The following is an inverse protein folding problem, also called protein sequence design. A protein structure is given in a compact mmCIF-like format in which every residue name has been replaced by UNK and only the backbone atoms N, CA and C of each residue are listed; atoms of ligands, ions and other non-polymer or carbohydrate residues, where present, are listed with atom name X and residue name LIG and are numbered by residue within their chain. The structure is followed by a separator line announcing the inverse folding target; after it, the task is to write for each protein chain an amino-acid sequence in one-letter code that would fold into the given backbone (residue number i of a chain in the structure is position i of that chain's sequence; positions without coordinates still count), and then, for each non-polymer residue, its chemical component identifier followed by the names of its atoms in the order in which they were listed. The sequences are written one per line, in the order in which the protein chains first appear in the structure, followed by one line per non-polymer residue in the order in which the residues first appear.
data_IF_879777213156
#
_entry.id   IF_879777213156
#
_cell.length_a   1.000
_cell.length_b   1.000
_cell.length_c   1.000
_cell.angle_alpha   90.00
_cell.angle_beta   90.00
_cell.angle_gamma   90.00
#
_symmetry.space_group_name_H-M   'P 1'
#
loop_
_entity.id
_entity.type
_entity.pdbx_description
1 polymer ?
#
# COMPACT_ATOMS: atom_id res chain seq x y z
N UNK A 1 -13.15 1.66 28.88
CA UNK A 1 -14.35 1.84 27.65
C UNK A 1 -14.87 1.04 27.03
N UNK A 2 -15.81 0.41 26.78
CA UNK A 2 -15.77 -0.78 26.39
C UNK A 2 -16.93 -0.39 24.95
N UNK A 3 -15.69 0.08 24.06
CA UNK A 3 -16.26 0.28 22.50
C UNK A 3 -17.40 -1.44 22.22
N UNK A 4 -18.51 -1.10 21.91
CA UNK A 4 -18.93 -1.65 21.09
C UNK A 4 -18.33 -1.87 19.65
N UNK A 5 -17.90 -3.29 19.97
CA UNK A 5 -17.08 -3.50 18.43
C UNK A 5 -18.36 -3.68 17.23
N UNK A 6 -18.58 -3.37 16.80
CA UNK A 6 -19.44 -3.53 15.27
C UNK A 6 -18.77 -4.18 14.71
N UNK A 7 -19.05 -5.41 14.51
CA UNK A 7 -18.66 -6.06 13.84
C UNK A 7 -19.38 -6.25 12.42
N UNK A 8 -19.05 -4.73 11.37
CA UNK A 8 -19.80 -5.30 9.92
C UNK A 8 -18.93 -5.87 9.25
N UNK A 9 -19.96 -6.77 8.53
CA UNK A 9 -19.61 -7.53 7.36
C UNK A 9 -18.33 -6.77 6.33
N UNK A 10 -17.45 -7.33 5.78
CA UNK A 10 -16.74 -6.77 4.63
C UNK A 10 -18.00 -5.97 3.58
N UNK A 11 -18.39 -7.22 3.27
CA UNK A 11 -19.30 -6.82 1.93
C UNK A 11 -20.37 -5.32 2.10
N UNK A 12 -20.24 -5.10 3.36
CA UNK A 12 -21.24 -3.88 3.58
C UNK A 12 -20.61 -2.57 4.07
N UNK A 13 -19.20 -2.80 4.04
CA UNK A 13 -18.05 -1.80 4.30
C UNK A 13 -17.56 -0.94 2.99
N UNK A 14 -17.56 -2.46 1.75
CA UNK A 14 -17.56 -2.64 0.60
C UNK A 14 -17.41 -1.09 -0.24
N UNK A 15 -18.87 -0.67 -0.44
CA UNK A 15 -19.82 0.60 -0.79
C UNK A 15 -18.84 1.72 -0.60
N UNK A 16 -18.93 2.04 0.80
CA UNK A 16 -18.13 2.69 1.49
C UNK A 16 -16.41 3.08 1.14
N UNK A 17 -16.20 1.92 0.92
CA UNK A 17 -14.44 2.45 1.04
C UNK A 17 -14.24 2.10 -1.04
N UNK A 18 -15.01 1.59 -1.88
CA UNK A 18 -15.07 2.00 -2.96
C UNK A 18 -15.23 3.72 -3.69
N UNK A 19 -16.20 4.37 -2.65
CA UNK A 19 -16.02 5.66 -2.72
C UNK A 19 -14.99 6.75 -2.42
N UNK A 20 -14.51 6.12 -1.77
CA UNK A 20 -12.93 6.68 -1.63
C UNK A 20 -12.04 6.89 -2.42
N UNK A 21 -11.62 7.71 -3.29
CA UNK A 21 -10.95 8.20 -4.54
C UNK A 21 -9.39 8.02 -3.82
N UNK A 22 -8.98 8.36 -2.65
CA UNK A 22 -7.89 7.99 -1.88
C UNK A 22 -7.42 6.51 -2.14
N UNK A 23 -8.35 5.44 -1.89
CA UNK A 23 -8.47 4.25 -2.30
C UNK A 23 -7.67 4.14 -3.65
N UNK A 24 -8.18 4.51 -4.32
CA UNK A 24 -7.51 4.51 -6.11
C UNK A 24 -6.11 5.06 -6.46
N UNK A 25 -6.06 6.28 -5.73
CA UNK A 25 -4.09 6.74 -5.57
C UNK A 25 -3.72 5.66 -4.95
N UNK A 26 -4.17 4.98 -3.98
CA UNK A 26 -2.90 4.30 -3.45
C UNK A 26 -2.94 2.77 -3.60
N UNK A 27 -3.42 2.51 -4.80
CA UNK A 27 -3.38 1.43 -6.09
C UNK A 27 -1.36 1.37 -5.83
N UNK A 28 -1.08 0.06 -6.39
CA UNK A 28 0.41 -0.59 -7.03
C UNK A 28 0.66 0.46 -7.63
N UNK A 29 1.83 1.63 -7.99
CA UNK A 29 2.15 2.53 -8.59
C UNK A 29 2.76 1.53 -9.84
N UNK A 30 2.72 1.98 -11.25
CA UNK A 30 3.90 1.42 -12.81
C UNK A 30 4.73 1.77 -11.97
N UNK A 31 5.62 2.66 -11.01
CA UNK A 31 6.70 3.07 -10.98
C UNK A 31 7.67 2.47 -10.18
N UNK A 32 7.10 1.33 -9.03
CA UNK A 32 7.19 0.60 -8.29
C UNK A 32 6.98 -1.10 -8.26
N UNK A 33 5.89 -1.07 -8.76
CA UNK A 33 5.70 -2.83 -9.35
C UNK A 33 5.41 -2.64 -11.07
N UNK A 34 6.13 -3.85 -11.02
CA UNK A 34 6.20 -4.52 -12.63
C UNK A 34 4.33 -4.53 -13.02
N UNK A 35 4.65 -4.56 -14.51
CA UNK A 35 2.90 -4.13 -15.57
C UNK A 35 2.40 -5.80 -15.03
N UNK A 36 2.95 -6.76 -15.09
CA UNK A 36 3.11 -8.00 -15.28
C UNK A 36 2.87 -8.98 -13.64
N UNK A 37 3.05 -7.79 -12.81
CA UNK A 37 2.65 -9.15 -11.28
C UNK A 37 1.79 -9.29 -11.37
N UNK A 38 1.51 -10.35 -10.46
CA UNK A 38 0.00 -10.42 -9.98
C UNK A 38 0.08 -10.14 -9.17
N UNK A 39 -1.32 -9.63 -8.72
CA UNK A 39 -1.83 -8.90 -7.08
C UNK A 39 -3.08 -9.80 -7.15
N UNK A 40 -3.81 -10.62 -8.14
CA UNK A 40 -4.96 -10.88 -7.42
C UNK A 40 -5.07 -12.00 -8.21
N UNK A 41 -5.26 -13.07 -7.83
CA UNK A 41 -6.05 -14.88 -8.69
C UNK A 41 -7.25 -15.26 -8.67
N UNK A 42 -7.88 -15.89 -9.35
CA UNK A 42 -8.95 -16.48 -10.06
C UNK A 42 -8.59 -17.59 -10.23
N UNK A 43 -9.36 -18.50 -10.60
CA UNK A 43 -9.54 -19.85 -11.17
C UNK A 43 -9.98 -19.74 -12.99
N UNK A 44 -10.45 -18.65 -12.97
CA UNK A 44 -10.29 -17.82 -14.70
C UNK A 44 -9.21 -16.47 -15.14
N UNK A 45 -8.50 -15.79 -13.99
CA UNK A 45 -8.07 -14.99 -14.50
C UNK A 45 -7.26 -14.50 -13.26
N UNK A 46 -5.67 -14.20 -13.68
CA UNK A 46 -5.22 -13.40 -12.66
C UNK A 46 -4.58 -11.81 -13.44
N UNK A 47 -5.03 -10.95 -12.35
CA UNK A 47 -4.86 -9.69 -12.45
C UNK A 47 -3.80 -8.75 -11.94
N UNK A 48 -3.32 -8.21 -12.79
CA UNK A 48 -1.64 -7.29 -12.75
C UNK A 48 -2.28 -6.25 -13.13
N UNK A 49 -1.31 -4.61 -12.90
CA UNK A 49 -1.69 -3.47 -13.65
C UNK A 49 -2.31 -3.24 -14.66
N UNK A 50 -1.45 -4.01 -15.82
CA UNK A 50 -1.74 -4.40 -17.17
C UNK A 50 -3.11 -5.09 -17.46
N UNK A 51 -3.87 -5.44 -16.58
CA UNK A 51 -5.61 -5.41 -16.68
C UNK A 51 -6.51 -5.04 -15.61
N UNK A 52 -6.18 -3.89 -15.47
CA UNK A 52 -6.83 -3.79 -14.25
C UNK A 52 -8.47 -3.22 -14.47
N UNK A 53 -8.33 -2.60 -15.88
CA UNK A 53 -9.49 -2.27 -16.64
C UNK A 53 -10.74 -3.39 -16.36
N UNK A 54 -9.75 -4.49 -16.88
CA UNK A 54 -10.59 -6.20 -16.61
C UNK A 54 -11.35 -6.62 -14.79
N UNK A 55 -10.16 -6.26 -14.67
CA UNK A 55 -10.36 -6.19 -12.97
C UNK A 55 -11.86 -5.46 -12.35
N UNK A 56 -11.70 -4.21 -12.86
CA UNK A 56 -12.85 -3.09 -11.57
C UNK A 56 -14.53 -3.89 -12.77
N UNK A 57 -13.86 -4.30 -13.97
CA UNK A 57 -15.23 -4.98 -14.93
C UNK A 57 -15.81 -6.07 -14.02
N UNK A 58 -14.84 -6.88 -13.78
CA UNK A 58 -15.33 -8.16 -13.12
C UNK A 58 -15.47 -8.54 -11.72
N UNK A 59 -15.09 -7.20 -11.21
CA UNK A 59 -15.90 -6.96 -9.85
C UNK A 59 -17.40 -5.78 -9.66
N UNK A 60 -17.98 -5.82 -10.67
CA UNK A 60 -18.84 -4.77 -11.13
C UNK A 60 -18.95 -3.42 -10.30
N UNK A 61 -17.51 -2.87 -10.64
CA UNK A 61 -17.20 -1.63 -10.26
C UNK A 61 -16.68 -0.74 -11.41
N UNK A 62 -16.74 -0.68 -12.66
CA UNK A 62 -16.23 -0.18 -13.87
C UNK A 62 -16.00 2.04 -13.06
N UNK A 63 -16.40 2.69 -12.14
CA UNK A 63 -15.89 3.31 -11.42
C UNK A 63 -14.44 3.49 -11.26
N UNK A 64 -14.32 2.73 -10.88
CA UNK A 64 -13.17 2.23 -9.90
C UNK A 64 -11.66 2.65 -10.96
N UNK A 65 -11.91 1.93 -12.50
CA UNK A 65 -10.77 2.39 -13.38
C UNK A 65 -10.49 3.28 -13.94
N UNK A 66 -11.97 4.53 -13.45
CA UNK A 66 -11.93 5.91 -13.74
C UNK A 66 -11.31 6.59 -13.27
N UNK A 67 -11.84 6.27 -11.73
CA UNK A 67 -11.01 7.03 -10.02
C UNK A 67 -8.97 6.31 -10.21
N UNK A 68 -8.68 5.61 -10.97
CA UNK A 68 -7.66 4.55 -10.90
C UNK A 68 -7.24 5.87 -11.81
N UNK A 69 -7.28 6.04 -13.39
CA UNK A 69 -7.33 7.01 -14.43
C UNK A 69 -6.49 8.13 -14.04
N UNK A 70 -7.69 8.83 -13.31
CA UNK A 70 -7.42 10.10 -12.35
C UNK A 70 -6.55 9.97 -11.85
N UNK A 71 -6.12 9.50 -10.66
CA UNK A 71 -5.55 9.82 -9.40
C UNK A 71 -4.01 8.87 -9.62
N UNK A 72 -3.90 7.81 -10.34
CA UNK A 72 -2.60 7.65 -10.81
C UNK A 72 -1.20 8.42 -11.57
N UNK A 73 -2.22 9.31 -12.25
CA UNK A 73 -1.02 10.29 -13.03
C UNK A 73 -0.83 11.33 -11.76
N UNK A 74 -1.79 12.00 -10.08
CA UNK A 74 -1.14 12.79 -9.51
C UNK A 74 0.10 11.83 -8.83
N UNK A 75 0.60 10.71 -8.78
CA UNK A 75 1.86 10.36 -7.30
C UNK A 75 2.80 10.61 -8.36
N UNK A 76 3.89 11.82 -7.69
CA UNK A 76 4.93 11.83 -7.55
C UNK A 76 5.99 11.61 -6.97
N UNK A 77 7.01 10.24 -7.52
CA UNK A 77 7.87 9.30 -6.33
C UNK A 77 9.05 10.66 -6.73
N UNK A 78 9.52 11.69 -7.21
CA UNK A 78 10.23 12.29 -7.20
C UNK A 78 11.23 12.89 -6.14
N UNK A 79 12.49 12.92 -5.63
CA UNK A 79 13.18 13.97 -4.71
C UNK A 79 12.21 14.92 -4.27
N UNK A 80 12.18 15.07 -2.63
CA UNK A 80 11.08 16.50 -2.25
C UNK A 80 12.12 18.04 -2.57
N UNK A 81 13.63 17.96 -2.73
CA UNK A 81 14.12 18.76 -2.84
C UNK A 81 14.39 19.54 -1.56
N UNK A 82 14.89 18.71 -0.17
CA UNK A 82 15.00 19.01 0.88
C UNK A 82 15.26 18.18 1.78
N UNK A 83 15.78 18.21 2.90
CA UNK A 83 16.41 17.10 3.86
C UNK A 83 15.40 16.16 4.76
N UNK A 84 15.67 14.83 4.22
CA UNK A 84 15.09 13.71 3.96
C UNK A 84 15.00 13.02 5.93
N UNK A 85 14.47 12.78 6.59
CA UNK A 85 14.35 11.26 7.19
C UNK A 85 13.24 10.67 7.25
N UNK A 86 13.47 9.47 6.27
CA UNK A 86 12.57 8.22 6.00
C UNK A 86 12.67 7.22 7.11
N UNK A 87 11.55 7.09 8.15
CA UNK A 87 11.48 6.23 8.78
C UNK A 87 10.37 5.38 8.61
N UNK A 88 10.71 3.89 8.44
CA UNK A 88 9.55 2.80 8.14
C UNK A 88 9.62 1.47 8.65
N UNK A 89 8.65 0.84 8.86
CA UNK A 89 8.47 -0.94 9.60
C UNK A 89 9.34 -1.45 8.78
N UNK A 90 9.85 -2.43 8.94
CA UNK A 90 9.86 -4.10 8.62
C UNK A 90 9.88 -5.13 8.98
N UNK A 91 9.83 -6.55 8.69
CA UNK A 91 9.51 -7.88 9.11
C UNK A 91 8.55 -7.92 9.41
N UNK A 92 7.46 -7.44 8.67
CA UNK A 92 5.77 -7.49 9.70
C UNK A 92 5.69 -7.95 8.51
N UNK A 93 4.69 -9.65 8.51
CA UNK A 93 3.78 -10.14 7.30
C UNK A 93 2.99 -9.07 6.80
N UNK A 94 3.49 -8.30 5.59
CA UNK A 94 2.44 -7.70 5.00
C UNK A 94 1.57 -8.42 3.32
N UNK A 95 0.48 -8.18 2.94
CA UNK A 95 -0.48 -8.78 2.36
C UNK A 95 0.41 -8.55 0.60
N UNK A 96 0.59 -9.21 0.05
CA UNK A 96 1.29 -9.08 -1.74
C UNK A 96 0.10 -9.70 -2.89
N UNK A 97 -0.32 -10.56 -2.43
CA UNK A 97 -1.20 -11.35 -3.43
C UNK A 97 -2.25 -11.67 -2.93
N UNK A 98 -3.65 -11.58 -3.70
CA UNK A 98 -5.20 -12.06 -2.92
C UNK A 98 -5.33 -13.50 -3.92
N UNK A 99 -5.94 -14.39 -3.37
CA UNK A 99 -6.14 -15.66 -4.00
C UNK A 99 -7.39 -15.92 -3.42
N UNK A 100 -8.01 -16.09 -4.61
CA UNK A 100 -9.57 -17.03 -4.76
C UNK A 100 -9.57 -18.55 -5.26
N UNK A 101 -9.74 -19.74 -4.52
CA UNK A 101 -9.56 -20.86 -5.22
C UNK A 101 -10.53 -21.22 -6.11
N UNK A 102 -11.55 -20.96 -5.97
CA UNK A 102 -13.15 -20.88 -6.23
C UNK A 102 -13.71 -20.09 -6.86
N UNK A 103 -14.20 -19.63 -8.27
CA UNK A 103 -15.28 -18.73 -8.81
C UNK A 103 -16.01 -17.64 -8.02
N UNK A 104 -17.00 -18.94 -7.19
CA UNK A 104 -18.02 -18.42 -6.46
C UNK A 104 -17.85 -17.25 -5.47
N UNK A 105 -16.37 -17.54 -4.83
CA UNK A 105 -15.88 -16.83 -3.93
C UNK A 105 -15.54 -15.50 -4.46
N UNK A 106 -14.95 -15.47 -5.63
CA UNK A 106 -14.74 -13.51 -5.96
C UNK A 106 -15.66 -12.89 -7.07
N UNK A 107 -15.68 -12.24 -6.17
CA UNK A 107 -15.48 -11.14 -5.84
C UNK A 107 -15.88 -10.81 -4.14
N UNK A 108 -17.06 -12.13 -3.23
CA UNK A 108 -17.61 -11.70 -2.65
C UNK A 108 -17.27 -12.20 -1.40
N UNK A 109 -16.59 -13.17 -1.48
CA UNK A 109 -15.85 -13.82 -0.11
C UNK A 109 -14.05 -13.23 0.04
N UNK A 110 -13.98 -13.79 1.48
CA UNK A 110 -12.37 -13.00 1.63
C UNK A 110 -11.33 -14.57 0.73
N UNK A 111 -10.55 -13.74 0.26
CA UNK A 111 -9.75 -14.62 -0.54
C UNK A 111 -8.33 -15.23 0.40
N UNK A 112 -7.72 -15.94 0.12
CA UNK A 112 -6.73 -16.06 1.02
C UNK A 112 -5.19 -15.48 0.88
N UNK A 113 -4.28 -15.10 1.45
CA UNK A 113 -3.50 -13.87 1.11
C UNK A 113 -2.01 -14.40 1.39
N UNK A 114 -1.41 -14.65 0.27
CA UNK A 114 -0.28 -14.47 0.14
C UNK A 114 0.28 -13.44 0.79
N UNK A 115 1.54 -13.23 1.52
CA UNK A 115 2.09 -12.16 2.33
C UNK A 115 3.99 -12.40 2.14
N UNK A 116 4.58 -10.90 1.91
CA UNK A 116 6.07 -10.06 2.00
C UNK A 116 6.38 -9.48 3.13
N UNK A 117 6.78 -9.01 3.01
CA UNK A 117 7.51 -7.89 3.76
C UNK A 117 7.20 -6.57 3.83
N UNK A 118 7.46 -6.04 4.86
CA UNK A 118 6.86 -4.38 4.97
C UNK A 118 6.21 -4.34 6.54
N UNK A 119 5.08 -3.55 7.11
CA UNK A 119 5.02 -2.64 8.34
C UNK A 119 3.46 -3.55 8.23
N UNK A 120 2.77 -4.47 7.65
CA UNK A 120 1.87 -5.41 8.46
C UNK A 120 0.64 -4.37 7.04
N UNK A 121 0.61 -3.17 6.67
CA UNK A 121 0.16 -2.49 5.50
C UNK A 121 0.49 -1.97 4.27
N UNK A 122 1.66 -1.56 4.22
CA UNK A 122 2.31 -1.06 3.32
C UNK A 122 3.73 -1.97 2.68
N UNK A 123 3.63 -2.28 1.30
CA UNK A 123 4.94 -3.73 1.26
C UNK A 123 6.26 -2.65 1.10
N UNK A 124 7.25 -3.15 1.63
CA UNK A 124 8.39 -2.67 1.89
C UNK A 124 9.31 -2.07 0.82
N UNK A 125 8.71 -2.79 -0.55
CA UNK A 125 8.75 -1.87 -1.78
C UNK A 125 8.70 -0.58 -1.70
N UNK A 126 7.42 -0.12 -1.43
CA UNK A 126 6.67 0.86 -1.08
C UNK A 126 6.98 2.14 -0.47
N UNK A 127 8.08 1.40 0.82
CA UNK A 127 8.12 1.72 2.19
C UNK A 127 9.94 2.71 2.02
N UNK A 128 10.27 1.62 1.38
CA UNK A 128 11.71 1.82 0.73
C UNK A 128 12.67 2.82 -0.40
N UNK A 129 11.13 3.34 -1.19
CA UNK A 129 11.35 3.81 -2.23
C UNK A 129 12.41 5.13 -2.19
N UNK A 130 12.65 5.78 -1.01
CA UNK A 130 13.33 6.69 -0.30
C UNK A 130 14.66 6.10 -0.39
N UNK A 131 14.81 5.02 -0.54
CA UNK A 131 16.92 4.35 -0.75
C UNK A 131 17.37 5.08 -2.09
N UNK A 132 15.86 5.35 -3.24
CA UNK A 132 16.59 6.04 -4.63
C UNK A 132 16.91 7.70 -4.59
N UNK A 133 16.53 8.35 -3.39
CA UNK A 133 16.85 9.58 -3.48
C UNK A 133 18.33 9.12 -2.73
N UNK A 134 19.11 10.37 -2.95
CA UNK A 134 20.53 10.97 -2.37
C UNK A 134 20.95 12.34 -3.15
N UNK A 135 21.52 12.89 -2.34
CA UNK A 135 22.28 14.31 -2.31
C UNK A 135 22.02 14.46 -4.24
N UNK A 136 22.51 13.44 -4.70
CA UNK A 136 22.88 13.70 -5.81
C UNK A 136 21.71 14.37 -6.86
N UNK A 137 20.54 13.36 -6.66
CA UNK A 137 19.39 13.59 -7.28
C UNK A 137 18.18 14.40 -6.12
N UNK A 138 18.56 14.52 -5.09
CA UNK A 138 17.82 15.51 -3.78
C UNK A 138 18.72 16.69 -3.89
N UNK A 139 18.40 17.49 -4.98
CA UNK A 139 18.98 18.96 -5.16
C UNK A 139 20.44 19.32 -3.65
N UNK A 140 21.05 18.06 -3.97
CA UNK A 140 21.78 18.53 -2.83
C UNK A 140 21.94 17.92 -1.42
N UNK A 141 20.41 17.70 -0.95
CA UNK A 141 19.90 17.44 0.68
C UNK A 141 20.28 16.32 0.78
N UNK A 142 20.62 15.59 1.87
CA UNK A 142 20.67 14.56 2.49
C UNK A 142 19.24 13.65 2.72
N UNK A 143 19.90 12.44 2.54
CA UNK A 143 18.71 11.54 2.84
C UNK A 143 19.15 10.53 3.67
N UNK A 144 18.31 10.89 5.03
CA UNK A 144 18.66 10.05 6.19
C UNK A 144 17.75 8.51 6.20
N UNK A 145 17.93 7.61 6.41
CA UNK A 145 17.13 6.38 6.32
C UNK A 145 16.59 5.64 7.73
N UNK A 146 16.04 5.13 8.15
CA UNK A 146 16.15 4.20 9.41
C UNK A 146 14.87 3.53 9.11
N UNK A 147 15.24 2.07 9.66
CA UNK A 147 14.58 1.06 8.99
C UNK A 147 14.05 0.60 10.61
N UNK A 148 13.11 0.38 11.28
CA UNK A 148 12.98 -0.47 12.33
C UNK A 148 12.02 -1.42 12.16
N UNK A 149 13.09 -2.46 12.50
CA UNK A 149 11.77 -4.11 12.04
C UNK A 149 11.61 -4.69 13.47
N UNK A 150 10.30 -4.84 13.17
CA UNK A 150 9.07 -5.05 13.94
C UNK A 150 7.83 -4.31 13.93
N UNK A 151 8.17 -3.09 13.40
CA UNK A 151 7.50 -1.91 13.74
C UNK A 151 6.22 -1.87 12.61
N UNK A 152 4.73 -2.11 13.23
CA UNK A 152 3.76 -2.06 12.56
C UNK A 152 3.43 -0.98 12.13
N UNK A 153 2.42 -0.91 11.02
CA UNK A 153 1.73 0.67 10.34
C UNK A 153 1.56 1.80 11.16
N UNK A 154 0.69 1.25 12.08
CA UNK A 154 0.42 2.56 13.38
C UNK A 154 0.98 2.35 15.19
N UNK A 155 1.86 1.12 14.74
CA UNK A 155 2.29 0.80 16.08
C UNK A 155 3.87 1.82 15.65
N UNK A 156 4.08 2.16 14.91
CA UNK A 156 5.59 2.70 14.30
C UNK A 156 5.01 4.12 15.13
N UNK A 157 4.30 5.00 15.36
CA UNK A 157 3.99 5.95 15.81
C UNK A 157 3.94 6.19 17.21
N UNK A 158 3.99 5.00 18.01
CA UNK A 158 4.17 4.72 19.46
C UNK A 158 5.04 4.24 20.17
N UNK A 159 6.37 3.65 18.98
CA UNK A 159 7.79 3.14 18.85
C UNK A 159 8.64 4.22 19.86
N UNK A 160 9.32 3.65 21.14
CA UNK A 160 10.07 3.75 21.62
C UNK A 160 11.01 4.73 20.19
N UNK A 161 11.23 3.68 19.91
CA UNK A 161 12.57 4.01 19.09
C UNK A 161 12.37 5.29 18.01
N UNK A 162 11.34 5.40 17.41
CA UNK A 162 10.45 6.41 16.23
C UNK A 162 10.79 7.44 17.43
N UNK A 163 9.95 6.99 18.96
CA UNK A 163 10.28 8.56 19.17
C UNK A 163 11.32 9.27 19.74
N UNK A 164 12.52 8.38 19.95
CA UNK A 164 13.84 9.04 20.27
C UNK A 164 14.74 9.46 19.06
N UNK A 165 14.48 8.97 18.05
CA UNK A 165 14.84 9.45 16.94
C UNK A 165 14.39 10.93 16.98
N UNK A 166 12.80 10.82 16.43
CA UNK A 166 12.52 12.65 16.15
C UNK A 166 12.97 13.26 17.18
N UNK A 167 12.76 13.17 18.30
CA UNK A 167 13.42 13.91 19.87
C UNK A 167 14.81 13.76 19.03
N UNK A 168 16.02 13.53 18.66
CA UNK A 168 17.13 13.38 18.40
C UNK A 168 17.15 14.54 16.84
N UNK A 169 16.02 14.18 16.21
CA UNK A 169 16.08 15.36 14.55
C UNK A 169 15.60 16.75 15.40
N UNK A 170 15.39 17.13 16.43
CA UNK A 170 13.99 18.82 16.42
C UNK A 170 14.47 18.82 17.44
N UNK A 171 15.67 18.39 18.27
CA UNK A 171 16.03 19.27 19.62
C UNK A 171 17.34 18.68 19.68
#
# INVERSE_FOLDING_TARGET
MDHWRVVLPPSRLRTMQRSFTSSALLFPSPKIWGPNETLAITPRKNYSLSNLEEFFNDIEFPQGWEQWKSESSSLIIDPPGVKIYCIYGSEVKTPEQYIWYHNWLFPDYQPYISYGNGDGTVNLRSLSLCKQWSSDNNSGHEVNITVLNGADHMGILNDDRTIELIKNIIF
#
